data_IF_517284435960
#
_entry.id   IF_517284435960
#
_cell.length_a   1.000
_cell.length_b   1.000
_cell.length_c   1.000
_cell.angle_alpha   90.00
_cell.angle_beta   90.00
_cell.angle_gamma   90.00
#
_symmetry.space_group_name_H-M   'P 1'
#
loop_
_entity.id
_entity.type
_entity.pdbx_description
1 polymer ?
#
# COMPACT_ATOMS: atom_id res chain seq x y z
N UNK A 1 -2.01 2.22 6.02
CA UNK A 1 -2.34 1.63 4.80
C UNK A 1 -1.09 1.48 4.57
N UNK A 2 -0.44 2.98 4.16
CA UNK A 2 0.56 2.92 3.80
C UNK A 2 1.89 1.92 4.12
N UNK A 3 2.22 2.01 5.41
CA UNK A 3 3.06 1.09 5.41
C UNK A 3 2.76 -0.64 5.83
N UNK A 4 1.90 -0.86 5.29
CA UNK A 4 1.51 -2.32 4.88
C UNK A 4 1.63 -2.35 3.55
N UNK A 5 1.07 -1.66 2.51
CA UNK A 5 1.61 -1.86 1.33
C UNK A 5 3.20 -1.50 1.44
N UNK A 6 4.14 -0.95 1.69
CA UNK A 6 5.15 -1.09 2.01
C UNK A 6 6.47 -2.59 2.37
N UNK A 7 5.38 -2.57 3.25
CA UNK A 7 6.06 -3.93 3.80
C UNK A 7 5.90 -5.26 2.84
N UNK A 8 4.48 -5.07 2.42
CA UNK A 8 4.34 -5.89 1.27
C UNK A 8 4.72 -5.92 -0.42
N UNK A 9 5.00 -4.74 -0.20
CA UNK A 9 6.17 -4.01 -1.85
C UNK A 9 7.74 -4.94 -1.79
N UNK A 10 8.25 -4.70 -0.32
CA UNK A 10 9.36 -5.11 0.07
C UNK A 10 9.63 -6.58 0.12
N UNK A 11 8.97 -7.46 0.57
CA UNK A 11 8.47 -8.56 1.01
C UNK A 11 8.60 -9.16 -0.41
N UNK A 12 7.88 -8.61 -1.59
CA UNK A 12 7.35 -9.17 -3.15
C UNK A 12 9.41 -9.02 -3.54
N UNK A 13 10.35 -8.07 -3.62
CA UNK A 13 11.46 -7.46 -4.02
C UNK A 13 12.51 -8.67 -3.28
N UNK A 14 12.41 -9.11 -1.74
CA UNK A 14 13.39 -10.21 -1.54
C UNK A 14 12.78 -11.30 -1.70
N UNK A 15 11.43 -11.60 -1.75
CA UNK A 15 11.10 -13.14 -1.86
C UNK A 15 10.85 -13.73 -3.15
N UNK A 16 10.92 -12.59 -4.30
CA UNK A 16 10.02 -12.89 -5.62
C UNK A 16 9.06 -13.61 -6.09
N UNK A 17 7.97 -13.84 -4.56
CA UNK A 17 6.56 -13.92 -4.50
C UNK A 17 5.73 -13.08 -3.63
N UNK A 18 4.45 -12.98 -3.76
CA UNK A 18 3.40 -12.05 -2.84
C UNK A 18 3.30 -12.82 -1.71
N UNK A 19 3.09 -12.28 -0.25
CA UNK A 19 2.84 -13.45 1.00
C UNK A 19 1.40 -13.66 0.72
N UNK A 20 1.35 -14.95 1.17
CA UNK A 20 0.11 -15.40 0.96
C UNK A 20 -0.57 -15.94 -0.03
N UNK A 21 0.58 -15.97 -1.11
CA UNK A 21 0.55 -15.91 -2.51
C UNK A 21 -1.05 -15.34 -3.12
N UNK A 22 -0.56 -13.76 -2.95
CA UNK A 22 -1.07 -12.32 -2.79
C UNK A 22 -3.13 -12.45 -2.10
N UNK A 23 -3.12 -13.58 -2.09
CA UNK A 23 -4.26 -13.59 -1.39
C UNK A 23 -4.79 -11.77 -0.26
N UNK A 24 -6.00 -11.48 -0.12
CA UNK A 24 -6.12 -10.83 0.64
C UNK A 24 -5.04 -9.31 0.47
N UNK A 25 -4.40 -9.55 -0.79
CA UNK A 25 -3.42 -7.98 -0.90
C UNK A 25 -3.89 -6.69 -1.20
N UNK A 26 -4.58 -7.10 -2.68
CA UNK A 26 -5.48 -6.26 -2.94
C UNK A 26 -5.95 -4.96 -2.79
N UNK A 27 -7.21 -5.79 -1.76
CA UNK A 27 -8.07 -4.71 -0.39
C UNK A 27 -7.21 -3.77 0.28
N UNK A 28 -5.81 -4.02 0.78
CA UNK A 28 -4.98 -2.97 1.06
C UNK A 28 -4.45 -1.47 -0.09
N UNK A 29 -4.84 -1.87 -1.07
CA UNK A 29 -4.30 -1.25 -2.45
C UNK A 29 -5.92 -0.20 -2.52
N UNK A 30 -6.81 -0.96 -2.38
CA UNK A 30 -8.55 -0.50 -2.66
C UNK A 30 -8.58 0.39 -1.23
N UNK A 31 -8.08 0.22 0.27
CA UNK A 31 -8.41 1.20 1.12
C UNK A 31 -8.04 2.42 0.69
N UNK A 32 -6.30 1.86 0.24
CA UNK A 32 -5.89 3.31 -0.02
C UNK A 32 -6.30 3.93 -1.27
N UNK A 33 -6.51 3.89 -2.25
CA UNK A 33 -7.78 4.90 -3.20
C UNK A 33 -8.94 5.44 -2.19
N UNK A 34 -9.72 4.19 -1.66
CA UNK A 34 -10.79 5.34 -0.42
C UNK A 34 -10.42 6.36 0.29
N UNK A 35 -9.10 6.25 0.68
CA UNK A 35 -8.13 7.15 1.74
C UNK A 35 -8.14 8.44 1.07
N UNK A 36 -7.41 8.46 -0.29
CA UNK A 36 -7.28 9.27 -1.54
C UNK A 36 -8.58 9.92 -1.40
N UNK A 37 -9.50 9.37 -1.35
CA UNK A 37 -10.80 10.24 -2.33
C UNK A 37 -10.89 10.79 -1.30
N UNK A 38 -10.84 10.92 0.15
CA UNK A 38 -11.38 11.83 1.14
C UNK A 38 -10.25 12.74 1.94
N UNK A 39 -10.73 13.58 2.40
CA UNK A 39 -10.16 15.15 3.05
C UNK A 39 -8.96 14.62 3.81
N UNK A 40 -9.95 13.71 5.18
CA UNK A 40 -9.41 12.84 5.99
C UNK A 40 -8.03 12.17 5.98
N UNK A 41 -8.18 11.53 4.34
CA UNK A 41 -7.09 10.83 3.69
C UNK A 41 -6.14 11.90 3.33
N UNK A 42 -5.92 12.25 2.53
CA UNK A 42 -5.17 13.14 2.45
C UNK A 42 -4.34 14.16 3.22
N UNK A 43 -5.59 14.44 4.13
CA UNK A 43 -4.30 15.58 5.11
C UNK A 43 -3.31 14.44 5.98
N UNK A 44 -3.71 12.96 6.41
CA UNK A 44 -3.13 11.80 7.38
C UNK A 44 -1.95 11.52 6.13
N UNK A 45 -1.84 11.87 4.51
CA UNK A 45 -0.97 11.79 3.63
C UNK A 45 0.53 12.79 4.08
N UNK A 46 -0.04 13.98 4.24
CA UNK A 46 1.04 15.23 4.36
C UNK A 46 0.88 14.86 5.89
N UNK A 47 0.72 14.62 6.86
CA UNK A 47 0.77 14.38 8.12
C UNK A 47 2.32 13.28 8.81
N UNK A 48 3.79 13.70 8.70
CA UNK A 48 4.54 13.17 8.66
C UNK A 48 5.01 12.50 10.03
N UNK A 49 4.63 13.06 11.19
CA UNK A 49 4.63 12.70 12.82
C UNK A 49 3.62 11.77 12.83
N UNK A 50 2.49 11.66 12.45
CA UNK A 50 1.76 10.77 11.99
C UNK A 50 1.78 9.40 11.34
N UNK A 51 2.94 9.70 10.39
CA UNK A 51 3.70 8.69 9.13
C UNK A 51 4.57 8.01 9.99
N UNK A 52 5.24 8.89 10.66
CA UNK A 52 6.81 8.35 11.70
C UNK A 52 5.57 7.36 12.94
N UNK A 53 4.89 7.74 13.42
CA UNK A 53 4.07 6.91 14.39
C UNK A 53 3.12 5.52 13.93
N UNK A 54 3.37 5.50 12.96
CA UNK A 54 2.61 4.78 12.26
C UNK A 54 3.26 3.25 11.90
N UNK A 55 5.20 4.02 11.53
CA UNK A 55 6.38 2.85 11.41
C UNK A 55 6.73 2.66 12.14
N UNK A 56 6.43 3.33 13.40
CA UNK A 56 7.43 2.87 14.49
C UNK A 56 6.51 2.03 15.20
N UNK A 57 4.68 2.33 15.34
CA UNK A 57 3.80 1.32 15.67
C UNK A 57 4.22 0.12 15.17
N UNK A 58 4.65 -0.12 13.82
CA UNK A 58 4.10 -1.26 12.71
C UNK A 58 5.73 -2.28 13.02
N UNK A 59 6.88 -1.26 13.32
CA UNK A 59 8.36 -2.06 13.83
C UNK A 59 8.26 -2.41 15.49
N UNK A 60 7.37 -2.08 15.98
CA UNK A 60 7.09 -3.36 17.11
C UNK A 60 6.33 -4.05 17.20
N UNK A 61 5.86 -4.53 16.49
CA UNK A 61 4.66 -5.86 16.35
C UNK A 61 5.31 -6.41 15.35
N UNK A 62 5.41 -6.03 14.06
CA UNK A 62 5.23 -6.30 12.67
C UNK A 62 6.59 -6.53 12.29
N UNK A 63 7.64 -6.14 12.51
CA UNK A 63 8.83 -6.23 11.81
C UNK A 63 9.40 -7.36 11.33
N UNK A 64 9.91 -7.64 10.32
CA UNK A 64 10.47 -8.60 9.93
C UNK A 64 11.45 -8.11 8.99
N UNK A 65 12.54 -8.51 8.55
CA UNK A 65 13.74 -8.57 7.90
C UNK A 65 12.96 -7.95 6.65
N UNK A 66 12.47 -9.12 5.81
CA UNK A 66 11.88 -9.15 4.44
C UNK A 66 10.69 -8.06 4.26
N UNK A 67 10.10 -7.49 5.42
CA UNK A 67 9.17 -6.61 4.97
C UNK A 67 9.71 -4.87 5.06
N UNK A 68 11.38 -4.59 5.71
CA UNK A 68 12.34 -3.60 5.49
C UNK A 68 11.18 -2.32 5.97
N UNK A 69 10.73 -2.65 7.00
CA UNK A 69 9.78 -1.23 8.11
C UNK A 69 10.76 -0.48 8.05
N UNK A 70 12.17 -0.20 8.02
CA UNK A 70 12.79 1.05 8.46
C UNK A 70 13.36 1.99 7.69
N UNK A 71 13.32 1.43 6.30
CA UNK A 71 13.22 2.11 5.03
C UNK A 71 11.77 3.15 4.76
N UNK A 72 10.83 2.67 5.47
CA UNK A 72 9.55 2.94 5.23
C UNK A 72 9.33 4.65 5.55
N UNK A 73 9.96 5.39 5.35
CA UNK A 73 10.29 6.88 5.19
C UNK A 73 9.82 7.72 4.13
N UNK A 74 9.86 8.85 4.62
CA UNK A 74 9.58 9.78 2.84
C UNK A 74 10.88 10.25 2.20
N UNK A 75 10.85 9.67 0.93
CA UNK A 75 11.67 9.75 -0.12
C UNK A 75 11.94 8.39 -0.50
N UNK A 76 11.60 7.34 0.77
CA UNK A 76 11.92 6.02 0.47
C UNK A 76 10.81 4.84 0.05
N UNK A 77 9.65 5.41 0.67
CA UNK A 77 8.18 4.57 0.51
C UNK A 77 8.02 3.93 -0.46
N UNK A 78 8.15 2.31 -0.74
CA UNK A 78 7.69 1.67 -1.74
C UNK A 78 5.99 0.99 -1.73
N UNK A 79 5.69 1.78 -2.50
CA UNK A 79 3.84 1.75 -2.29
C UNK A 79 3.01 1.30 -3.33
N UNK A 80 3.09 1.54 -4.32
CA UNK A 80 2.91 1.35 -5.65
C UNK A 80 3.41 -0.64 -6.11
N UNK A 81 2.66 -1.34 -6.59
CA UNK A 81 3.21 -2.75 -6.71
C UNK A 81 4.01 -2.57 -8.11
N UNK A 82 5.13 -3.63 -7.77
CA UNK A 82 5.68 -3.95 -9.03
C UNK A 82 4.63 -4.62 -10.19
N UNK A 83 5.64 -4.35 -11.63
CA UNK A 83 4.91 -4.97 -12.36
C UNK A 83 4.56 -6.25 -12.90
N UNK A 84 5.28 -7.07 -12.11
CA UNK A 84 4.75 -8.77 -11.69
C UNK A 84 4.23 -9.17 -10.61
N UNK A 85 3.62 -7.94 -9.38
CA UNK A 85 2.45 -8.31 -8.53
C UNK A 85 1.20 -7.99 -9.35
N UNK A 86 1.05 -7.04 -10.43
CA UNK A 86 0.05 -6.58 -10.89
C UNK A 86 -1.18 -8.08 -11.26
N UNK A 87 -0.71 -8.61 -12.19
CA UNK A 87 -1.70 -9.91 -12.38
C UNK A 87 -2.61 -10.21 -11.42
N UNK A 88 -1.34 -10.44 -10.67
CA UNK A 88 -2.09 -11.80 -9.11
C UNK A 88 -2.30 -10.67 -7.88
N UNK A 89 -2.16 -9.76 -7.99
CA UNK A 89 -3.20 -8.34 -7.46
C UNK A 89 -5.00 -8.29 -7.83
N UNK A 90 -4.41 -8.19 -9.47
CA UNK A 90 -5.67 -8.14 -10.17
C UNK A 90 -6.83 -9.28 -9.81
N UNK A 91 -6.26 -10.68 -9.85
CA UNK A 91 -6.64 -11.51 -9.50
C UNK A 91 -7.34 -11.83 -8.34
N UNK A 92 -6.91 -11.35 -7.41
CA UNK A 92 -6.88 -11.30 -5.70
C UNK A 92 -8.53 -10.21 -5.95
N UNK A 93 -8.21 -8.96 -6.55
CA UNK A 93 -9.63 -7.79 -6.78
C UNK A 93 -10.51 -8.30 -7.00
N UNK A 94 -10.53 -9.57 -7.86
CA UNK A 94 -11.62 -9.91 -8.33
C UNK A 94 -12.65 -10.48 -7.35
N UNK A 95 -12.15 -11.05 -6.53
CA UNK A 95 -12.41 -11.73 -5.16
C UNK A 95 -12.97 -10.79 -4.32
N UNK A 96 -12.49 -9.47 -4.36
CA UNK A 96 -12.51 -8.61 -3.21
C UNK A 96 -13.32 -7.58 -3.88
N UNK A 97 -13.68 -7.11 -4.98
CA UNK A 97 -14.81 -6.18 -5.15
C UNK A 97 -16.13 -6.64 -5.64
N UNK A 98 -16.33 -8.26 -5.09
CA UNK A 98 -17.86 -8.83 -5.29
C UNK A 98 -17.94 -8.46 -4.16
N UNK A 99 -17.54 -7.52 -2.74
CA UNK A 99 -18.10 -7.31 -1.74
C UNK A 99 -18.40 -5.87 -1.71
N UNK A 100 -17.91 -5.33 -2.34
CA UNK A 100 -18.04 -3.81 -2.85
C UNK A 100 -19.43 -3.40 -2.72
N UNK A 101 -19.90 -2.37 -1.72
CA UNK A 101 -21.39 -2.22 -2.07
C UNK A 101 -21.31 -0.91 -3.31
N UNK A 102 -22.32 -0.85 -4.27
CA UNK A 102 -22.17 0.02 -4.87
C UNK A 102 -21.34 -0.58 -6.41
N UNK A 103 -20.90 0.98 -7.13
CA UNK A 103 -19.92 0.15 -8.19
C UNK A 103 -18.10 0.83 -7.97
N UNK A 104 -18.06 -0.77 -8.12
CA UNK A 104 -16.28 -0.85 -7.39
C UNK A 104 -15.46 -0.10 -8.25
N UNK A 105 -14.21 0.88 -8.05
CA UNK A 105 -13.53 1.01 -8.91
C UNK A 105 -12.60 0.33 -9.85
N UNK A 106 -12.08 0.90 -10.89
CA UNK A 106 -11.41 -0.17 -11.80
C UNK A 106 -10.14 -0.60 -10.89
N UNK A 107 -9.54 -1.46 -11.31
CA UNK A 107 -8.34 -1.75 -10.56
C UNK A 107 -6.84 -0.99 -11.01
N UNK A 108 -7.37 -0.71 -12.46
CA UNK A 108 -6.26 0.41 -12.57
C UNK A 108 -6.24 1.90 -11.62
N UNK A 109 -7.73 2.35 -11.64
CA UNK A 109 -7.92 3.39 -10.75
C UNK A 109 -7.02 2.89 -9.47
N UNK A 110 -7.26 2.18 -8.57
CA UNK A 110 -6.02 1.42 -6.98
C UNK A 110 -4.74 1.81 -7.67
N UNK A 111 -4.25 0.96 -8.74
CA UNK A 111 -3.03 1.44 -8.99
C UNK A 111 -2.62 2.99 -9.39
N UNK A 112 -3.17 3.90 -10.02
CA UNK A 112 -3.20 5.36 -10.34
C UNK A 112 -3.06 5.83 -8.92
N UNK A 113 -4.15 5.80 -8.15
CA UNK A 113 -4.06 5.67 -6.50
C UNK A 113 -2.37 5.67 -5.34
N UNK A 114 -2.27 3.84 -5.93
CA UNK A 114 -0.73 3.86 -5.10
C UNK A 114 0.25 4.89 -5.83
N UNK A 115 0.11 4.78 -7.10
CA UNK A 115 0.99 5.38 -7.38
C UNK A 115 1.35 7.27 -7.27
N UNK A 116 0.01 7.84 -7.24
CA UNK A 116 0.16 9.01 -6.46
C UNK A 116 0.44 8.94 -4.91
N UNK A 117 0.43 8.21 -4.22
CA UNK A 117 0.07 8.13 -2.52
C UNK A 117 1.77 8.38 -2.53
N UNK A 118 2.40 7.28 -3.53
CA UNK A 118 3.91 7.44 -3.32
C UNK A 118 4.71 8.14 -3.70
N UNK A 119 4.24 8.75 -5.04
CA UNK A 119 4.96 9.54 -5.38
C UNK A 119 4.64 11.80 -4.03
N UNK A 120 3.58 11.69 -3.72
CA UNK A 120 3.24 12.50 -2.55
C UNK A 120 3.89 12.29 -1.12
N UNK A 121 3.38 11.27 -0.91
CA UNK A 121 4.67 11.01 0.51
C UNK A 121 6.64 10.96 0.35
N UNK A 122 6.46 10.85 -0.89
CA UNK A 122 7.82 10.81 -1.09
C UNK A 122 8.56 12.07 -1.85
N UNK A 123 7.76 12.80 -2.18
CA UNK A 123 8.04 14.28 -2.51
C UNK A 123 8.23 15.40 -1.22
N UNK A 124 7.15 14.88 -0.13
CA UNK A 124 7.25 15.93 1.12
C UNK A 124 8.77 15.79 1.92
N UNK A 125 9.48 16.39 1.73
CA UNK A 125 10.85 16.36 1.92
C UNK A 125 11.51 17.14 3.08
#
# INVERSE_FOLDING_TARGET
KVVIAHGLRRWYERRGELRQEGQRVSRHYYDLHCLLGFETGKAALGDLDLGADCVRHARMFFDRPDYDLASAVPGSFAIAPAPKMVDALTRDYANTAAMIFGTPPSFDDILESARQIEQDINTHS
#
